data_IF_334283925868
#
_entry.id   IF_334283925868
#
_cell.length_a   1.000
_cell.length_b   1.000
_cell.length_c   1.000
_cell.angle_alpha   90.00
_cell.angle_beta   90.00
_cell.angle_gamma   90.00
#
_symmetry.space_group_name_H-M   'P 1'
#
loop_
_entity.id
_entity.type
_entity.pdbx_description
1 polymer ?
#
# COMPACT_ATOMS: atom_id res chain seq x y z
N UNK A 1 19.92 2.18 -44.73
CA UNK A 1 20.00 2.17 -43.51
C UNK A 1 19.67 2.90 -42.41
N UNK A 2 18.38 3.43 -42.59
CA UNK A 2 17.16 4.08 -42.19
C UNK A 2 16.54 3.37 -41.39
N UNK A 3 15.82 2.21 -41.73
CA UNK A 3 14.86 1.28 -41.30
C UNK A 3 15.18 0.32 -40.04
N UNK A 4 16.47 0.25 -39.60
CA UNK A 4 16.99 -0.47 -38.73
C UNK A 4 16.68 0.57 -37.32
N UNK A 5 17.33 1.53 -37.77
CA UNK A 5 17.17 2.68 -36.65
C UNK A 5 16.26 2.90 -35.74
N UNK A 6 14.96 3.24 -36.26
CA UNK A 6 13.90 3.54 -35.69
C UNK A 6 13.25 1.82 -34.07
N UNK A 7 12.91 0.62 -34.90
CA UNK A 7 13.17 -0.55 -33.92
C UNK A 7 14.02 -0.60 -32.87
N UNK A 8 15.20 0.00 -32.94
CA UNK A 8 16.21 -0.16 -31.82
C UNK A 8 16.41 0.97 -30.88
N UNK A 9 15.68 1.84 -31.47
CA UNK A 9 15.63 3.23 -30.53
C UNK A 9 14.58 2.89 -29.74
N UNK A 10 13.17 2.42 -30.16
CA UNK A 10 11.87 2.08 -29.78
C UNK A 10 12.10 1.03 -28.52
N UNK A 11 13.21 -0.29 -28.84
CA UNK A 11 13.31 -1.36 -27.68
C UNK A 11 14.06 -0.19 -27.33
N UNK A 12 15.25 0.25 -26.99
CA UNK A 12 16.01 1.29 -26.45
C UNK A 12 15.07 2.21 -25.40
N UNK A 13 13.78 2.90 -25.99
CA UNK A 13 13.33 3.53 -25.15
C UNK A 13 12.18 2.78 -24.01
N UNK A 14 11.72 1.69 -24.74
CA UNK A 14 10.88 0.75 -23.83
C UNK A 14 11.88 -0.09 -22.84
N UNK A 15 12.91 0.03 -22.97
CA UNK A 15 13.51 -0.28 -21.73
C UNK A 15 13.86 0.66 -21.04
N UNK A 16 14.45 1.95 -21.16
CA UNK A 16 14.85 2.96 -20.19
C UNK A 16 13.39 3.26 -19.65
N UNK A 17 12.06 2.99 -19.90
CA UNK A 17 11.16 3.22 -18.94
C UNK A 17 10.87 2.16 -18.36
N UNK A 18 10.73 0.69 -18.66
CA UNK A 18 11.48 -0.55 -17.97
C UNK A 18 12.51 -0.18 -16.91
N UNK A 19 13.23 0.00 -16.81
CA UNK A 19 13.89 0.71 -15.84
C UNK A 19 13.61 1.19 -14.93
N UNK A 20 12.90 2.73 -15.31
CA UNK A 20 12.77 4.05 -14.27
C UNK A 20 11.45 2.97 -13.33
N UNK A 21 10.83 2.22 -14.31
CA UNK A 21 9.32 1.31 -13.49
C UNK A 21 9.79 0.50 -12.97
N UNK A 22 11.08 -0.12 -12.84
CA UNK A 22 11.50 -1.24 -12.24
C UNK A 22 13.05 -0.76 -10.94
N UNK A 23 13.24 0.32 -11.24
CA UNK A 23 14.07 1.00 -9.97
C UNK A 23 13.22 0.62 -8.59
N UNK A 24 13.85 -0.07 -7.56
CA UNK A 24 13.50 -0.53 -6.40
C UNK A 24 13.41 0.94 -5.60
N UNK A 25 12.19 1.04 -4.60
CA UNK A 25 12.71 2.79 -3.52
C UNK A 25 13.62 2.45 -2.98
N UNK A 26 14.56 3.03 -2.68
CA UNK A 26 15.86 2.81 -2.12
C UNK A 26 15.75 3.19 -0.85
N UNK A 27 15.51 2.05 -0.08
CA UNK A 27 14.91 2.03 1.36
C UNK A 27 15.87 2.64 2.55
N UNK A 28 17.15 2.75 1.90
CA UNK A 28 18.06 3.87 2.89
C UNK A 28 17.22 4.99 2.94
N UNK A 29 16.65 5.80 1.64
CA UNK A 29 15.84 7.00 2.01
C UNK A 29 15.30 7.20 3.36
N UNK A 30 14.43 6.02 3.79
CA UNK A 30 14.36 5.95 5.11
C UNK A 30 15.07 5.77 6.60
N UNK A 31 16.04 5.47 6.28
CA UNK A 31 16.97 5.13 7.26
C UNK A 31 17.65 6.19 7.64
N UNK A 32 17.09 6.82 8.91
CA UNK A 32 17.91 8.16 10.17
C UNK A 32 16.42 9.18 10.09
N UNK A 33 15.29 8.34 9.84
CA UNK A 33 14.01 9.06 10.07
C UNK A 33 13.56 8.94 11.47
N UNK A 34 13.42 9.83 12.50
CA UNK A 34 12.65 9.23 13.20
C UNK A 34 11.51 9.23 13.13
N UNK A 35 10.93 7.47 12.70
CA UNK A 35 9.96 7.93 11.32
C UNK A 35 8.33 7.95 11.92
N UNK A 36 8.18 7.76 13.35
CA UNK A 36 6.73 7.21 13.52
C UNK A 36 6.04 8.84 14.44
N UNK A 37 6.68 10.63 14.41
CA UNK A 37 6.67 11.45 15.12
C UNK A 37 5.69 12.99 13.80
N UNK A 38 6.14 12.71 12.72
CA UNK A 38 5.48 13.46 11.69
C UNK A 38 4.24 13.75 11.46
N UNK A 39 3.57 14.47 10.53
CA UNK A 39 2.13 14.35 10.13
C UNK A 39 1.59 13.45 10.06
N UNK A 40 1.42 12.24 9.35
CA UNK A 40 0.75 11.25 9.36
C UNK A 40 0.69 10.89 10.54
N UNK A 41 1.68 10.55 11.47
CA UNK A 41 1.32 9.78 12.68
C UNK A 41 0.71 10.80 13.78
N UNK A 42 0.69 12.39 13.82
CA UNK A 42 -0.60 13.25 14.29
C UNK A 42 -1.90 12.73 13.91
N UNK A 43 -1.80 12.80 12.37
CA UNK A 43 -3.42 12.52 11.82
C UNK A 43 -3.97 10.84 12.42
N UNK A 44 -2.88 10.21 12.30
CA UNK A 44 -3.73 8.74 12.43
C UNK A 44 -3.75 8.48 14.36
N UNK A 45 -2.97 9.58 14.84
CA UNK A 45 -3.57 9.23 16.65
C UNK A 45 -4.16 10.02 16.48
N UNK A 46 -4.37 11.59 16.25
CA UNK A 46 -5.59 11.97 16.60
C UNK A 46 -7.23 11.44 16.57
N UNK A 47 -7.19 10.80 15.07
CA UNK A 47 -8.15 10.16 14.41
C UNK A 47 -8.67 8.78 15.29
N UNK A 48 -7.64 8.48 15.56
CA UNK A 48 -7.76 7.21 16.37
C UNK A 48 -8.57 7.83 18.43
N UNK A 49 -8.07 8.58 18.06
CA UNK A 49 -8.01 9.39 19.58
C UNK A 49 -9.46 10.26 19.60
N UNK A 50 -9.71 10.23 18.91
CA UNK A 50 -11.16 11.14 18.45
C UNK A 50 -12.34 10.03 18.26
N UNK A 51 -11.92 8.83 17.52
CA UNK A 51 -12.88 7.94 17.84
C UNK A 51 -13.30 7.58 19.32
N UNK A 52 -12.84 7.89 20.37
CA UNK A 52 -12.41 7.52 21.71
C UNK A 52 -11.76 5.59 21.72
N UNK A 53 -10.34 6.11 21.01
CA UNK A 53 -9.53 4.91 21.07
C UNK A 53 -10.34 3.31 20.53
N UNK A 54 -11.43 3.63 20.04
CA UNK A 54 -12.53 2.10 19.83
C UNK A 54 -11.53 1.85 18.45
N UNK A 55 -11.55 -0.09 18.59
CA UNK A 55 -11.24 -0.91 17.57
C UNK A 55 -11.30 -0.22 16.26
N UNK A 56 -10.87 -0.26 14.93
CA UNK A 56 -11.09 -0.10 13.47
C UNK A 56 -12.16 -1.34 13.45
N UNK A 57 -12.78 -2.10 13.71
CA UNK A 57 -13.94 -3.05 13.66
C UNK A 57 -14.69 -2.43 13.99
N UNK A 58 -15.32 -1.83 14.83
CA UNK A 58 -16.51 -0.79 15.15
C UNK A 58 -16.59 0.23 14.57
N UNK A 59 -15.60 0.42 13.51
CA UNK A 59 -16.39 1.57 12.57
C UNK A 59 -17.24 0.95 11.87
N UNK A 60 -18.49 1.72 11.48
CA UNK A 60 -19.53 1.59 10.72
C UNK A 60 -18.88 1.37 9.26
N UNK A 61 -17.49 1.90 8.80
CA UNK A 61 -16.66 1.96 7.71
C UNK A 61 -15.37 2.54 8.23
N UNK A 62 -14.50 1.39 7.85
CA UNK A 62 -13.27 2.00 8.64
C UNK A 62 -12.80 3.03 7.51
N UNK A 63 -13.30 2.80 6.43
CA UNK A 63 -12.66 4.09 5.11
C UNK A 63 -13.07 5.55 5.66
N UNK A 64 -13.78 5.64 6.71
CA UNK A 64 -14.02 7.11 7.01
C UNK A 64 -13.29 7.76 7.20
N UNK A 65 -11.94 7.09 7.37
CA UNK A 65 -10.40 8.08 7.85
C UNK A 65 -10.50 8.80 6.33
N UNK A 66 -10.86 8.13 4.93
CA UNK A 66 -10.52 9.34 3.86
C UNK A 66 -11.49 10.30 3.48
N UNK A 67 -12.25 10.02 4.41
CA UNK A 67 -13.41 11.31 4.52
C UNK A 67 -12.60 12.66 4.85
N UNK A 68 -12.06 12.51 6.20
CA UNK A 68 -11.18 13.71 6.89
C UNK A 68 -10.37 14.50 5.67
N UNK A 69 -10.80 16.08 6.10
CA UNK A 69 -9.81 16.89 5.37
C UNK A 69 -8.02 16.86 5.22
N UNK A 70 -7.92 16.32 5.87
CA UNK A 70 -6.65 16.35 6.17
C UNK A 70 -5.75 14.63 5.20
N UNK A 71 -6.79 13.85 5.25
CA UNK A 71 -6.41 12.51 4.45
C UNK A 71 -6.02 12.47 3.29
N UNK A 72 -6.40 13.97 2.48
CA UNK A 72 -6.99 14.30 1.33
C UNK A 72 -5.38 14.28 0.73
N UNK A 73 -4.98 15.34 1.53
CA UNK A 73 -3.67 15.99 1.72
C UNK A 73 -2.64 14.70 1.53
N UNK A 74 -2.41 13.38 2.27
CA UNK A 74 -2.20 12.52 2.48
C UNK A 74 -1.97 11.77 1.11
N UNK A 75 -3.19 11.43 0.55
CA UNK A 75 -3.29 10.50 -0.38
C UNK A 75 -3.60 11.14 -1.72
N UNK A 76 -3.56 12.30 -1.86
CA UNK A 76 -2.95 13.18 -2.96
C UNK A 76 -1.48 13.22 -3.04
N UNK A 77 -0.78 12.68 -2.10
CA UNK A 77 0.73 12.54 -2.12
C UNK A 77 1.03 11.72 -1.35
N UNK A 78 0.78 10.43 -1.54
CA UNK A 78 1.16 9.28 -0.33
C UNK A 78 2.90 8.96 0.09
N UNK A 79 3.61 9.38 -0.97
CA UNK A 79 4.92 9.25 -1.13
C UNK A 79 5.88 10.08 -0.34
N UNK A 80 5.17 11.17 0.15
CA UNK A 80 5.72 12.00 0.89
C UNK A 80 5.50 11.48 2.44
N UNK A 81 4.77 10.57 2.36
CA UNK A 81 4.72 10.32 4.13
C UNK A 81 4.91 8.37 4.12
N UNK A 82 5.71 8.09 3.02
CA UNK A 82 5.62 6.60 2.96
C UNK A 82 6.76 6.33 3.75
N UNK A 83 7.63 6.58 4.20
CA UNK A 83 8.29 6.52 4.84
C UNK A 83 7.91 6.37 6.53
N UNK A 84 7.36 7.60 6.71
CA UNK A 84 6.55 7.21 8.15
C UNK A 84 5.74 6.60 8.13
N UNK A 85 4.92 6.25 7.41
CA UNK A 85 3.76 5.38 7.19
C UNK A 85 4.76 3.99 7.38
N UNK A 86 5.61 3.45 7.32
CA UNK A 86 6.36 2.22 7.16
C UNK A 86 7.29 1.93 8.91
N UNK A 87 7.34 3.33 9.92
CA UNK A 87 7.66 3.42 11.01
C UNK A 87 6.32 3.15 11.79
N UNK A 88 5.05 3.89 11.70
CA UNK A 88 3.85 3.32 12.20
C UNK A 88 3.49 1.57 12.13
N UNK A 89 3.71 1.37 10.94
CA UNK A 89 3.46 0.05 10.83
C UNK A 89 4.63 -1.07 11.39
N UNK A 90 6.23 -0.10 11.43
CA UNK A 90 6.85 -1.69 12.19
C UNK A 90 6.55 -1.25 14.05
N UNK A 91 6.29 -0.32 14.39
CA UNK A 91 6.54 0.36 15.79
C UNK A 91 5.60 -0.34 16.58
N UNK A 92 6.28 -1.00 17.42
CA UNK A 92 5.37 -1.91 18.49
C UNK A 92 4.45 -1.30 19.47
N UNK A 93 4.56 0.45 19.87
CA UNK A 93 3.89 1.26 20.45
C UNK A 93 2.59 1.39 19.96
N UNK A 94 2.07 1.37 18.62
CA UNK A 94 0.70 1.26 18.02
C UNK A 94 0.02 0.34 17.72
N UNK A 95 -0.80 0.60 17.97
CA UNK A 95 -2.35 -0.41 17.46
C UNK A 95 -2.41 -1.05 16.51
N UNK A 96 -3.12 -1.72 16.10
CA UNK A 96 -3.23 -2.88 15.36
C UNK A 96 -4.47 -1.54 14.20
N UNK A 97 -5.28 -1.07 15.10
CA UNK A 97 -6.16 0.02 14.14
C UNK A 97 -5.85 0.99 13.98
N UNK A 98 -4.13 2.18 14.58
CA UNK A 98 -3.60 2.86 14.02
C UNK A 98 -2.54 2.35 12.80
N UNK A 99 -2.36 1.08 12.59
CA UNK A 99 -1.81 0.21 12.02
C UNK A 99 -2.75 0.19 10.61
N UNK A 100 -4.00 -0.22 10.40
CA UNK A 100 -5.07 -0.34 9.74
C UNK A 100 -5.14 1.08 9.04
N UNK A 101 -5.44 1.87 9.58
CA UNK A 101 -5.49 3.27 9.29
C UNK A 101 -4.27 4.21 8.15
N UNK A 102 -3.59 3.74 8.65
CA UNK A 102 -1.85 3.91 8.10
C UNK A 102 -2.18 3.16 7.06
N UNK A 103 -2.18 2.19 6.43
CA UNK A 103 -2.09 0.82 5.41
C UNK A 103 -3.52 2.19 4.32
N UNK A 104 -4.73 1.79 4.84
CA UNK A 104 -5.42 2.71 3.89
C UNK A 104 -5.19 4.19 3.60
N UNK A 105 -4.56 4.89 4.70
CA UNK A 105 -4.42 5.81 3.75
C UNK A 105 -2.99 5.94 2.40
N UNK A 106 -1.96 4.85 2.55
CA UNK A 106 -0.99 4.33 1.66
C UNK A 106 -1.93 3.44 0.15
N UNK A 107 -3.00 3.73 -0.01
CA UNK A 107 -3.46 3.10 -0.61
C UNK A 107 -3.83 3.21 -2.10
N UNK A 108 -3.15 4.72 -2.14
CA UNK A 108 -2.45 5.70 -3.30
C UNK A 108 -1.33 5.44 -4.06
N UNK A 109 -0.41 5.17 -3.44
CA UNK A 109 1.03 4.85 -3.45
C UNK A 109 1.14 4.32 -4.80
N UNK A 110 2.09 5.16 -5.50
CA UNK A 110 3.10 4.38 -7.04
C UNK A 110 3.22 3.34 -6.86
N UNK A 111 3.14 2.34 -7.44
CA UNK A 111 3.62 0.93 -8.18
C UNK A 111 4.75 0.74 -7.51
N UNK A 112 5.78 1.74 -7.27
CA UNK A 112 7.08 0.91 -6.93
C UNK A 112 7.15 0.96 -5.16
N UNK A 113 6.49 2.41 -4.41
CA UNK A 113 6.21 2.50 -3.35
C UNK A 113 4.96 1.50 -2.79
N UNK A 114 4.54 1.22 -3.50
CA UNK A 114 3.45 0.27 -3.02
C UNK A 114 3.51 -1.23 -3.16
N UNK A 115 4.70 -1.88 -4.03
CA UNK A 115 5.19 -2.89 -4.19
C UNK A 115 6.55 -2.98 -2.90
N UNK A 116 7.20 -2.22 -2.83
CA UNK A 116 7.93 -1.97 -1.85
C UNK A 116 7.44 -2.08 -0.23
N UNK A 117 5.98 -1.39 -0.03
CA UNK A 117 5.45 -1.44 0.91
C UNK A 117 4.65 -2.64 1.77
N UNK A 118 4.47 -3.94 0.24
CA UNK A 118 3.86 -5.17 0.71
C UNK A 118 5.02 -6.02 0.91
N UNK A 119 6.51 -5.38 0.46
CA UNK A 119 7.98 -6.15 1.49
C UNK A 119 7.88 -5.91 2.22
N UNK A 120 8.08 -5.11 3.28
CA UNK A 120 8.13 -4.59 4.03
C UNK A 120 6.92 -5.13 5.05
N UNK A 121 5.72 -4.79 4.50
CA UNK A 121 4.70 -5.33 5.44
C UNK A 121 5.05 -7.27 5.52
N UNK A 122 5.02 -8.07 4.74
CA UNK A 122 5.83 -8.87 4.85
C UNK A 122 6.86 -9.11 5.78
N UNK A 123 7.92 -8.29 5.90
CA UNK A 123 8.72 -8.43 7.33
C UNK A 123 8.28 -8.67 8.17
N UNK A 124 7.37 -7.29 8.47
CA UNK A 124 6.43 -6.95 9.79
C UNK A 124 5.71 -7.84 10.40
N UNK A 125 4.80 -8.58 9.62
CA UNK A 125 4.03 -10.04 9.79
C UNK A 125 4.87 -10.98 10.43
N UNK A 126 6.30 -11.54 9.72
CA UNK A 126 6.46 -12.39 10.08
C UNK A 126 7.62 -12.25 11.14
N UNK A 127 7.62 -11.02 11.54
CA UNK A 127 8.08 -10.32 12.90
C UNK A 127 7.17 -10.07 14.24
N UNK A 128 5.76 -10.23 13.69
CA UNK A 128 4.62 -10.06 14.88
C UNK A 128 4.43 -8.75 14.64
N UNK A 129 4.87 -7.79 13.98
CA UNK A 129 4.54 -6.15 14.39
C UNK A 129 3.24 -6.24 13.36
N UNK A 130 2.79 -6.28 13.03
CA UNK A 130 1.51 -6.49 12.40
C UNK A 130 0.93 -7.82 12.50
N UNK A 131 -0.36 -7.92 12.21
CA UNK A 131 -1.36 -9.17 12.16
C UNK A 131 -1.91 -9.05 11.11
N UNK A 132 -2.55 -10.24 10.35
CA UNK A 132 -3.01 -10.54 9.47
C UNK A 132 -3.94 -9.73 8.67
N UNK A 133 -4.94 -8.69 9.59
CA UNK A 133 -6.01 -7.82 8.72
C UNK A 133 -4.96 -6.92 8.85
N UNK A 134 -4.17 -6.41 9.32
CA UNK A 134 -2.68 -4.88 8.28
C UNK A 134 -2.92 -5.46 7.23
N UNK A 135 -2.42 -6.50 6.82
CA UNK A 135 -1.72 -7.58 6.08
C UNK A 135 -2.16 -7.29 4.75
N UNK A 136 -4.02 -8.15 5.29
CA UNK A 136 -4.49 -8.12 4.75
C UNK A 136 -5.53 -7.08 3.72
N UNK A 137 -5.21 -5.66 4.30
CA UNK A 137 -5.80 -4.08 3.86
C UNK A 137 -4.60 -3.60 3.16
N UNK A 138 -3.00 -3.91 2.83
CA UNK A 138 -1.59 -4.13 2.06
C UNK A 138 -2.06 -5.06 1.00
N UNK A 139 -2.50 -6.32 0.79
CA UNK A 139 -2.70 -6.96 0.04
C UNK A 139 -3.78 -7.23 -0.86
N UNK A 140 -5.23 -7.01 -0.34
CA UNK A 140 -6.40 -6.53 -0.87
C UNK A 140 -6.16 -5.74 -2.34
N UNK A 141 -6.04 -5.41 -3.54
CA UNK A 141 -6.04 -4.27 -4.49
C UNK A 141 -6.82 -3.53 -3.92
N UNK A 142 -6.83 -2.09 -3.75
CA UNK A 142 -7.86 -1.24 -3.90
C UNK A 142 -7.03 -0.05 -4.35
N UNK A 143 -7.68 1.25 -4.11
CA UNK A 143 -6.95 2.85 -4.95
C UNK A 143 -6.35 2.09 -6.17
N UNK A 144 -4.42 2.55 -5.52
CA UNK A 144 -3.90 2.43 -7.12
C UNK A 144 -3.21 1.16 -7.66
N UNK A 145 -3.16 0.42 -6.56
CA UNK A 145 -3.23 -1.21 -6.96
C UNK A 145 -4.38 -1.57 -7.86
N UNK A 146 -5.74 -0.78 -7.84
CA UNK A 146 -6.51 -1.07 -8.91
C UNK A 146 -6.14 -1.34 -10.09
N UNK A 147 -4.93 -0.49 -10.99
CA UNK A 147 -4.81 -0.35 -12.15
C UNK A 147 -3.05 -1.71 -12.42
N UNK A 148 -2.93 -1.70 -11.33
CA UNK A 148 -1.59 -3.20 -11.60
C UNK A 148 -1.17 -4.17 -10.56
N UNK A 149 -2.50 -4.56 -10.26
CA UNK A 149 -2.56 -6.16 -9.37
C UNK A 149 -2.15 -6.82 -10.25
N UNK A 150 -2.86 -6.85 -11.86
CA UNK A 150 -2.34 -7.88 -12.55
C UNK A 150 -0.96 -8.09 -13.27
N UNK A 151 -0.25 -7.27 -12.77
CA UNK A 151 1.36 -7.71 -12.98
C UNK A 151 1.82 -8.59 -12.15
N UNK A 152 2.79 -9.29 -12.88
CA UNK A 152 3.82 -9.95 -12.47
C UNK A 152 4.41 -9.98 -10.86
N UNK A 153 5.26 -8.71 -10.84
CA UNK A 153 5.63 -8.69 -9.53
C UNK A 153 4.49 -8.09 -7.99
N UNK A 154 3.68 -7.77 -8.50
CA UNK A 154 2.18 -7.65 -7.55
C UNK A 154 2.28 -8.96 -6.97
N UNK A 155 1.25 -9.93 -8.31
CA UNK A 155 0.91 -11.06 -8.41
C UNK A 155 1.88 -11.86 -7.51
N UNK A 156 3.48 -12.13 -7.48
CA UNK A 156 4.43 -12.80 -6.64
C UNK A 156 4.14 -12.64 -5.74
N UNK A 157 4.37 -11.09 -5.06
CA UNK A 157 3.86 -10.74 -3.51
C UNK A 157 3.06 -11.34 -2.94
N UNK A 158 1.70 -10.81 -3.93
CA UNK A 158 0.34 -11.22 -3.12
C UNK A 158 0.27 -12.81 -3.06
N UNK A 159 0.65 -13.72 -4.14
CA UNK A 159 0.81 -15.23 -3.80
C UNK A 159 1.48 -16.06 -2.85
N UNK A 160 2.57 -15.08 -2.32
CA UNK A 160 3.44 -15.30 -1.13
C UNK A 160 2.69 -15.16 0.29
N UNK A 161 2.21 -14.15 0.07
CA UNK A 161 1.52 -13.56 1.56
C UNK A 161 0.10 -14.46 1.68
N UNK A 162 -0.79 -14.16 0.86
CA UNK A 162 -2.38 -14.16 0.81
C UNK A 162 -2.68 -15.77 1.13
N UNK A 163 -2.05 -16.60 1.21
CA UNK A 163 -2.63 -17.70 1.88
C UNK A 163 -2.58 -17.95 3.74
N UNK A 164 -1.54 -17.34 4.04
CA UNK A 164 -2.02 -17.03 5.60
C UNK A 164 -3.05 -15.52 5.91
N UNK A 165 -3.95 -14.98 4.85
CA UNK A 165 -4.42 -13.89 5.35
C UNK A 165 -6.01 -14.25 4.49
N UNK A 166 -6.31 -14.86 3.48
CA UNK A 166 -6.86 -15.07 3.16
C UNK A 166 -7.78 -16.54 2.78
N UNK A 167 -9.05 -17.12 2.83
CA UNK A 167 -9.10 -18.13 2.40
C UNK A 167 -9.35 -18.52 1.11
N UNK A 168 -8.76 -19.80 0.31
CA UNK A 168 -8.85 -19.80 -1.03
C UNK A 168 -10.02 -19.51 -2.19
N UNK A 169 -11.07 -19.26 -1.70
CA UNK A 169 -12.29 -18.59 -2.58
C UNK A 169 -11.72 -17.37 -2.85
N UNK A 170 -11.68 -16.67 -1.76
CA UNK A 170 -11.34 -14.91 -1.48
C UNK A 170 -10.31 -14.60 -2.41
N UNK A 171 -8.80 -15.32 -2.44
CA UNK A 171 -7.74 -15.57 -3.16
C UNK A 171 -8.26 -15.98 -4.65
N UNK A 172 -8.80 -16.83 -4.84
CA UNK A 172 -9.30 -16.89 -6.41
C UNK A 172 -10.08 -15.73 -6.97
N UNK A 173 -11.07 -15.00 -6.15
CA UNK A 173 -11.85 -13.97 -6.45
C UNK A 173 -10.95 -12.64 -7.04
N UNK A 174 -9.92 -12.54 -5.94
CA UNK A 174 -8.86 -11.56 -6.19
C UNK A 174 -8.29 -11.52 -7.36
N UNK A 175 -7.72 -12.53 -7.44
CA UNK A 175 -7.06 -13.03 -9.01
C UNK A 175 -7.84 -13.26 -9.70
N UNK A 176 -9.23 -13.04 -9.78
CA UNK A 176 -9.94 -13.37 -11.02
C UNK A 176 -10.05 -11.87 -11.53
N UNK A 177 -9.92 -10.94 -10.66
CA UNK A 177 -10.44 -9.53 -10.77
C UNK A 177 -12.30 -9.66 -10.76
N UNK A 178 -13.09 -10.09 -10.53
CA UNK A 178 -13.73 -10.17 -10.97
C UNK A 178 -15.10 -9.07 -9.49
N UNK A 179 -14.31 -9.33 -8.30
CA UNK A 179 -14.28 -8.15 -7.58
C UNK A 179 -14.51 -6.65 -7.90
N UNK A 180 -13.93 -6.54 -8.86
CA UNK A 180 -13.85 -5.01 -9.39
C UNK A 180 -15.10 -4.34 -9.99
N UNK A 181 -16.02 -5.45 -10.12
CA UNK A 181 -17.37 -5.02 -11.11
C UNK A 181 -18.16 -4.31 -9.87
N UNK A 182 -18.19 -4.96 -8.66
CA UNK A 182 -19.02 -4.83 -7.47
C UNK A 182 -18.00 -3.70 -6.34
N UNK A 183 -16.80 -2.93 -7.19
CA UNK A 183 -16.26 -2.52 -6.12
C UNK A 183 -16.86 -0.89 -6.75
N UNK A 184 -17.90 0.37 -5.97
CA UNK A 184 -18.23 1.34 -6.52
C UNK A 184 -17.05 2.42 -7.20
N UNK A 185 -17.04 2.60 -8.37
CA UNK A 185 -16.21 3.20 -8.87
C UNK A 185 -15.76 4.98 -8.90
N UNK A 186 -16.74 5.20 -7.22
CA UNK A 186 -16.29 6.05 -6.40
C UNK A 186 -14.86 6.06 -6.06
N UNK A 187 -13.73 6.69 -5.95
CA UNK A 187 -12.53 6.30 -5.72
C UNK A 187 -12.06 6.71 -4.17
N UNK A 188 -11.64 5.34 -4.04
CA UNK A 188 -10.98 5.33 -2.67
C UNK A 188 -9.84 4.37 -2.92
#
# INVERSE_FOLDING_TARGET
>A
MKKILYPLLAIALISIVAWRVWSPVDDLACAGQTVANGPLSRFVTDYFKQGNERAWQEDTNVFDILAEPTASSITQQPQAYYCEALGLLESPTRTQSEKVYTSILMLKLPINHYLNLMDHSHRFYKEGRIDDTVLGFVLKPRGTALNYWWLPQWRSRFNRDAPSVFPPPDIAEILSGKYWLHYPGAGF
#
